data_IF_775054483729
#
_entry.id   IF_775054483729
#
_cell.length_a   1.000
_cell.length_b   1.000
_cell.length_c   1.000
_cell.angle_alpha   90.00
_cell.angle_beta   90.00
_cell.angle_gamma   90.00
#
_symmetry.space_group_name_H-M   'P 1'
#
loop_
_entity.id
_entity.type
_entity.pdbx_description
1 polymer ?
#
# COMPACT_ATOMS: atom_id res chain seq x y z
N UNK A 1 -5.36 -11.46 38.08
CA UNK A 1 -5.20 -10.67 36.87
C UNK A 1 -4.28 -10.46 36.48
N UNK A 2 -3.35 -11.49 35.39
CA UNK A 2 -1.98 -10.89 34.66
C UNK A 2 -1.87 -12.14 33.63
N UNK A 3 -2.65 -12.62 32.78
CA UNK A 3 -2.40 -13.64 31.98
C UNK A 3 -2.81 -13.11 30.43
N UNK A 4 -3.77 -12.14 30.26
CA UNK A 4 -4.11 -11.55 29.19
C UNK A 4 -3.26 -10.81 28.24
N UNK A 5 -2.23 -10.55 28.77
CA UNK A 5 -1.30 -9.59 28.26
C UNK A 5 -0.40 -10.30 26.76
N UNK A 6 -0.16 -11.82 26.98
CA UNK A 6 0.32 -12.55 26.04
C UNK A 6 -0.21 -12.47 24.36
N UNK A 7 -1.58 -13.54 24.66
CA UNK A 7 -2.04 -13.36 23.19
C UNK A 7 -2.29 -12.13 22.55
N UNK A 8 -2.37 -10.84 23.35
CA UNK A 8 -2.54 -10.20 22.70
C UNK A 8 -1.25 -9.01 21.91
N UNK A 9 0.15 -9.15 22.59
CA UNK A 9 1.16 -8.84 21.75
C UNK A 9 1.29 -9.63 20.40
N UNK A 10 1.40 -11.10 20.76
CA UNK A 10 1.31 -12.06 19.66
C UNK A 10 0.01 -12.02 18.70
N UNK A 11 -0.84 -11.66 18.83
CA UNK A 11 -2.03 -11.10 17.40
C UNK A 11 -1.43 -9.47 16.66
N UNK A 12 -0.80 -8.66 17.27
CA UNK A 12 -0.57 -7.73 16.49
C UNK A 12 0.61 -7.75 15.69
N UNK A 13 1.43 -8.44 15.98
CA UNK A 13 2.72 -9.15 15.40
C UNK A 13 2.14 -10.25 14.14
N UNK A 14 1.33 -10.16 13.74
CA UNK A 14 0.83 -11.03 12.35
C UNK A 14 0.04 -9.93 11.47
N UNK A 15 -0.32 -8.76 12.05
CA UNK A 15 -1.13 -8.05 11.22
C UNK A 15 -0.78 -7.40 10.49
N UNK A 16 0.73 -7.26 10.02
CA UNK A 16 1.75 -6.27 8.87
C UNK A 16 1.11 -6.61 7.38
N UNK A 17 0.05 -7.94 6.68
CA UNK A 17 -0.06 -8.41 5.77
C UNK A 17 -0.78 -7.03 4.99
N UNK A 18 -1.60 -6.33 6.07
CA UNK A 18 -2.59 -5.43 5.06
C UNK A 18 -1.88 -4.11 4.83
N UNK A 19 -0.84 -4.00 4.39
CA UNK A 19 -0.51 -2.18 4.08
C UNK A 19 0.01 -2.03 2.86
N UNK A 20 -0.40 -3.43 1.92
CA UNK A 20 -0.45 -3.38 0.44
C UNK A 20 -1.05 -2.35 0.17
N UNK A 21 -0.81 -1.38 -0.79
CA UNK A 21 -1.24 -0.02 -1.56
C UNK A 21 -1.29 -0.44 -3.40
N UNK A 22 -2.32 -0.19 -3.55
CA UNK A 22 -2.86 -0.83 -4.94
C UNK A 22 -2.46 0.46 -5.58
N UNK A 23 -1.46 0.87 -7.16
CA UNK A 23 -1.69 1.65 -7.64
C UNK A 23 -1.89 1.20 -9.16
N UNK A 24 -2.16 2.48 -9.98
CA UNK A 24 -2.95 2.08 -11.52
C UNK A 24 -1.60 3.10 -12.44
N UNK A 25 -1.36 1.97 -13.71
CA UNK A 25 -0.81 2.53 -14.39
C UNK A 25 -1.68 2.63 -15.37
N UNK A 26 -1.37 3.00 -16.63
CA UNK A 26 -2.14 3.50 -18.14
C UNK A 26 -1.07 4.05 -18.82
N UNK A 27 -1.05 3.75 -20.39
CA UNK A 27 -0.12 4.58 -21.15
C UNK A 27 -0.90 6.02 -21.41
N UNK A 28 -1.88 6.68 -21.11
CA UNK A 28 -2.40 7.45 -20.96
C UNK A 28 -2.21 8.48 -19.86
N UNK A 29 -1.81 7.67 -18.99
CA UNK A 29 -1.49 8.35 -17.25
C UNK A 29 -0.84 9.55 -17.43
N UNK A 30 -0.85 10.39 -15.77
CA UNK A 30 -0.26 11.55 -15.99
C UNK A 30 0.98 11.11 -14.67
N UNK A 31 2.52 11.33 -14.83
CA UNK A 31 3.53 10.66 -13.54
C UNK A 31 3.60 11.80 -12.63
N UNK A 32 2.70 12.84 -12.68
CA UNK A 32 2.03 14.19 -11.99
C UNK A 32 0.99 13.57 -10.75
N UNK A 33 0.29 12.70 -11.24
CA UNK A 33 -0.69 11.99 -10.83
C UNK A 33 -0.71 11.24 -9.68
N UNK A 34 -1.37 10.94 -8.48
CA UNK A 34 -1.39 10.21 -7.28
C UNK A 34 -1.15 8.73 -7.54
N UNK A 35 -1.58 8.24 -8.56
CA UNK A 35 -1.64 6.58 -9.05
C UNK A 35 -2.43 5.70 -7.84
N UNK A 36 -3.32 6.56 -7.33
CA UNK A 36 -3.69 6.04 -6.10
C UNK A 36 -5.27 5.34 -6.86
N UNK A 37 -5.91 5.74 -8.26
CA UNK A 37 -7.08 5.60 -8.57
C UNK A 37 -7.10 5.21 -9.82
N UNK A 38 -8.03 4.27 -10.89
CA UNK A 38 -7.89 4.71 -12.40
C UNK A 38 -7.76 5.59 -13.16
N UNK A 39 -8.63 6.59 -12.44
CA UNK A 39 -8.29 7.89 -13.34
C UNK A 39 -7.21 8.97 -12.82
N UNK A 40 -6.51 8.72 -12.29
CA UNK A 40 -4.93 9.45 -11.55
C UNK A 40 -4.35 8.84 -11.60
N UNK A 41 -4.37 7.36 -12.92
CA UNK A 41 -2.94 6.30 -12.76
C UNK A 41 -1.73 7.01 -13.33
N UNK A 42 -0.18 6.38 -13.43
CA UNK A 42 0.79 6.95 -13.57
C UNK A 42 0.77 6.63 -15.03
N UNK A 43 1.88 7.23 -15.90
CA UNK A 43 2.15 6.99 -17.39
C UNK A 43 3.42 6.12 -17.28
N UNK A 44 4.22 5.95 -16.15
CA UNK A 44 5.26 5.30 -15.89
C UNK A 44 5.80 4.09 -15.15
N UNK A 45 6.38 3.16 -15.32
CA UNK A 45 6.36 2.56 -14.45
C UNK A 45 7.86 2.88 -13.40
N UNK A 46 8.60 3.93 -14.02
CA UNK A 46 9.50 4.55 -13.05
C UNK A 46 9.38 5.19 -12.12
N UNK A 47 8.03 6.23 -12.55
CA UNK A 47 7.16 7.06 -11.32
C UNK A 47 6.29 5.89 -10.46
N UNK A 48 6.14 4.43 -10.63
CA UNK A 48 5.61 3.56 -9.98
C UNK A 48 6.40 2.65 -8.84
N UNK A 49 7.77 2.69 -9.10
CA UNK A 49 8.92 2.35 -8.69
C UNK A 49 9.46 3.50 -7.39
N UNK A 50 9.00 4.30 -7.42
CA UNK A 50 9.62 5.23 -6.51
C UNK A 50 8.75 5.10 -5.06
N UNK A 51 7.24 4.97 -5.60
CA UNK A 51 6.17 5.12 -4.42
C UNK A 51 6.25 3.70 -3.70
N UNK A 52 6.40 2.57 -4.10
CA UNK A 52 6.61 1.25 -3.80
C UNK A 52 7.58 1.09 -2.89
#
# INVERSE_FOLDING_TARGET
>A
MRAILLPAVLSVMFASSALAHTYYLSPTGQDDAAGRAPAEAWATFGRAFQAL
#
